data_IF_025066547034
#
_entry.id   IF_025066547034
#
_cell.length_a   1.000
_cell.length_b   1.000
_cell.length_c   1.000
_cell.angle_alpha   90.00
_cell.angle_beta   90.00
_cell.angle_gamma   90.00
#
_symmetry.space_group_name_H-M   'P 1'
#
loop_
_entity.id
_entity.type
_entity.pdbx_description
1 polymer ?
#
# COMPACT_ATOMS: atom_id res chain seq x y z
N UNK A 1 25.47 12.36 11.64
CA UNK A 1 25.56 12.84 9.81
C UNK A 1 27.06 13.53 9.17
N UNK A 2 27.41 13.35 8.20
CA UNK A 2 28.42 14.00 7.80
C UNK A 2 28.28 15.61 6.85
N UNK A 3 28.89 16.64 7.20
CA UNK A 3 28.70 17.48 6.23
C UNK A 3 29.04 17.81 5.09
N UNK A 4 27.64 18.00 3.96
CA UNK A 4 27.81 17.63 2.75
C UNK A 4 28.65 18.60 1.84
N UNK A 5 29.22 19.94 2.60
CA UNK A 5 30.45 20.96 2.17
C UNK A 5 32.22 20.34 2.52
N UNK A 6 31.99 20.15 3.57
CA UNK A 6 33.64 19.19 3.68
C UNK A 6 33.72 18.00 4.44
N UNK A 7 32.44 17.34 4.16
CA UNK A 7 32.76 15.53 4.71
C UNK A 7 33.03 15.46 6.00
N UNK A 8 33.20 16.35 7.00
CA UNK A 8 33.75 16.32 8.48
C UNK A 8 32.17 15.56 9.20
N UNK A 9 32.68 14.64 10.06
CA UNK A 9 31.74 13.62 10.23
C UNK A 9 30.95 14.40 11.38
N UNK A 10 31.22 15.42 12.07
CA UNK A 10 30.75 15.98 13.37
C UNK A 10 29.71 17.26 13.04
N UNK A 11 28.34 17.37 13.20
CA UNK A 11 27.56 18.44 12.85
C UNK A 11 26.66 18.44 14.29
N UNK A 12 26.13 19.99 14.24
CA UNK A 12 25.45 19.88 15.38
C UNK A 12 24.36 20.57 15.08
N UNK A 13 23.54 19.91 15.31
CA UNK A 13 21.53 20.47 15.68
C UNK A 13 21.80 21.51 15.99
N UNK A 14 21.13 23.23 15.44
CA UNK A 14 20.88 24.26 16.03
C UNK A 14 19.24 24.63 16.28
N UNK A 15 18.70 24.16 15.62
CA UNK A 15 17.12 24.07 15.60
C UNK A 15 16.80 22.74 14.91
N UNK A 16 14.96 22.44 16.03
CA UNK A 16 14.38 21.56 15.11
C UNK A 16 13.23 21.82 15.48
N UNK A 17 12.44 21.82 14.06
CA UNK A 17 10.55 21.82 14.06
C UNK A 17 10.02 20.98 13.56
N UNK A 18 8.94 20.82 13.84
CA UNK A 18 8.24 19.81 13.34
C UNK A 18 7.29 20.42 11.97
N UNK A 19 7.10 20.13 10.84
CA UNK A 19 6.24 20.54 10.10
C UNK A 19 5.02 19.14 9.76
N UNK A 20 3.81 20.38 10.18
CA UNK A 20 2.92 19.47 9.91
C UNK A 20 2.23 19.24 8.58
N UNK A 21 2.43 19.65 7.57
CA UNK A 21 2.25 19.59 6.34
C UNK A 21 2.74 18.31 5.89
N UNK A 22 4.14 18.28 6.08
CA UNK A 22 4.51 16.83 5.32
C UNK A 22 4.86 16.04 6.52
N UNK A 23 4.49 16.05 7.67
CA UNK A 23 4.14 15.35 8.59
C UNK A 23 5.98 14.64 8.71
N UNK A 24 6.76 16.05 9.14
CA UNK A 24 8.57 15.71 9.50
C UNK A 24 8.84 16.36 9.76
N UNK A 25 10.01 16.06 10.25
CA UNK A 25 10.96 16.95 11.69
C UNK A 25 11.79 17.46 10.22
N UNK A 26 12.02 19.10 10.61
CA UNK A 26 13.50 19.66 10.12
C UNK A 26 14.49 20.59 10.66
N UNK A 27 15.46 19.62 10.77
CA UNK A 27 16.88 19.97 11.56
C UNK A 27 17.66 20.48 10.88
N UNK A 28 17.90 21.73 11.46
CA UNK A 28 19.06 22.97 11.10
C UNK A 28 19.93 22.27 11.82
N UNK A 29 21.14 22.29 10.97
CA UNK A 29 22.74 21.74 11.09
C UNK A 29 23.87 22.63 11.08
N UNK A 30 24.87 23.02 11.90
CA UNK A 30 25.95 23.45 11.87
C UNK A 30 27.47 22.26 11.66
N UNK A 31 27.80 22.78 10.45
CA UNK A 31 29.22 21.80 10.94
C UNK A 31 30.30 22.66 11.76
N UNK A 32 30.83 21.68 12.18
CA UNK A 32 31.92 22.14 13.62
C UNK A 32 33.47 22.48 12.83
N UNK A 33 33.39 22.47 11.50
CA UNK A 33 34.70 22.35 10.99
C UNK A 33 34.89 23.84 10.27
N UNK A 34 33.72 23.23 8.97
CA UNK A 34 33.39 24.92 7.72
C UNK A 34 32.29 25.51 8.41
N UNK A 35 31.57 25.67 9.04
CA UNK A 35 30.94 26.34 9.58
C UNK A 35 29.71 26.54 8.92
N UNK A 36 29.74 25.78 7.79
CA UNK A 36 28.60 26.31 6.72
C UNK A 36 27.52 25.39 7.43
N UNK A 37 26.35 25.82 7.85
CA UNK A 37 24.63 25.61 7.80
C UNK A 37 23.93 24.83 6.79
N UNK A 38 23.07 23.77 7.19
CA UNK A 38 22.27 23.17 6.09
C UNK A 38 21.03 22.26 6.69
N UNK A 39 19.78 21.97 6.29
CA UNK A 39 18.74 21.66 6.89
C UNK A 39 18.73 19.77 6.46
N UNK A 40 18.41 18.95 7.05
CA UNK A 40 17.82 17.71 7.10
C UNK A 40 16.51 17.43 7.47
N UNK A 41 15.98 16.44 6.74
CA UNK A 41 14.30 15.98 7.07
C UNK A 41 14.50 14.72 7.60
N UNK A 42 13.96 14.71 8.67
CA UNK A 42 13.56 13.16 9.80
C UNK A 42 11.80 13.07 9.31
N UNK A 43 11.87 11.89 8.06
CA UNK A 43 10.40 11.76 7.45
C UNK A 43 10.02 9.59 8.43
N UNK A 44 8.82 9.85 8.18
CA UNK A 44 8.42 8.47 8.31
C UNK A 44 8.72 7.85 7.03
N UNK A 45 10.05 6.82 7.18
CA UNK A 45 9.67 5.90 6.12
C UNK A 45 8.55 4.85 5.91
N UNK A 46 7.49 4.86 5.34
CA UNK A 46 6.50 3.64 5.58
C UNK A 46 7.06 2.83 4.13
N UNK A 47 7.06 2.03 4.22
CA UNK A 47 7.55 0.76 3.48
C UNK A 47 6.07 0.10 3.24
N UNK A 48 6.17 -0.39 1.85
CA UNK A 48 5.02 -1.18 1.36
C UNK A 48 5.98 -2.76 1.65
N UNK A 49 4.63 -3.83 1.89
CA UNK A 49 5.26 -4.78 1.57
C UNK A 49 5.55 -5.55 0.18
N UNK A 50 6.95 -6.67 0.17
CA UNK A 50 7.22 -7.48 -0.90
C UNK A 50 5.81 -8.34 -1.01
N UNK A 51 5.00 -8.50 -2.14
CA UNK A 51 4.29 -9.59 -2.27
C UNK A 51 5.08 -11.07 -2.90
N UNK A 52 4.63 -12.12 -2.13
CA UNK A 52 5.08 -13.22 -2.92
C UNK A 52 4.27 -13.97 -3.44
N UNK A 53 4.33 -14.11 -4.55
CA UNK A 53 3.15 -15.00 -5.65
C UNK A 53 3.18 -16.33 -5.12
N UNK A 54 2.30 -16.77 -5.62
CA UNK A 54 2.10 -18.49 -5.60
C UNK A 54 3.58 -19.01 -6.32
N UNK A 55 4.01 -18.73 -6.84
CA UNK A 55 5.33 -19.42 -7.21
C UNK A 55 6.62 -19.09 -6.84
N UNK A 56 6.48 -18.35 -5.47
CA UNK A 56 7.80 -18.19 -4.46
C UNK A 56 7.81 -16.74 -4.98
N UNK A 57 7.60 -16.40 -5.82
CA UNK A 57 8.41 -14.79 -6.72
C UNK A 57 8.09 -13.86 -5.87
N UNK A 58 9.07 -12.80 -5.67
CA UNK A 58 8.96 -11.65 -4.61
C UNK A 58 9.01 -10.29 -5.29
N UNK A 59 7.75 -9.69 -5.43
CA UNK A 59 7.38 -8.64 -6.12
C UNK A 59 6.92 -7.22 -5.25
N UNK A 60 7.76 -5.93 -5.48
CA UNK A 60 7.19 -4.67 -4.65
C UNK A 60 5.69 -5.14 -5.14
N UNK A 61 4.75 -4.32 -3.90
CA UNK A 61 3.23 -4.01 -3.94
C UNK A 61 3.29 -3.14 -5.31
N UNK A 62 2.14 -3.44 -6.06
CA UNK A 62 2.11 -2.65 -6.68
C UNK A 62 0.42 -1.85 -7.15
N UNK A 63 0.02 -0.71 -6.41
CA UNK A 63 -1.28 -0.18 -6.45
C UNK A 63 -1.94 0.12 -7.73
N UNK A 64 -0.99 0.49 -8.65
CA UNK A 64 -1.92 0.20 -10.03
C UNK A 64 -2.04 -1.25 -10.68
N UNK A 65 -1.73 -2.11 -10.55
CA UNK A 65 -2.40 -3.86 -10.66
C UNK A 65 -3.31 -4.02 -10.05
N UNK A 66 -3.66 -3.69 -8.26
CA UNK A 66 -4.65 -3.81 -8.10
C UNK A 66 -5.80 -2.94 -8.58
N UNK A 67 -5.54 -1.91 -8.78
CA UNK A 67 -6.60 -0.81 -9.21
C UNK A 67 -6.91 -1.48 -10.52
N UNK A 68 -6.11 -2.05 -11.63
CA UNK A 68 -6.54 -2.48 -12.87
C UNK A 68 -7.70 -4.06 -12.27
N UNK A 69 -7.20 -4.69 -11.77
CA UNK A 69 -7.64 -5.73 -11.18
C UNK A 69 -9.31 -5.66 -10.80
N UNK A 70 -9.61 -4.64 -9.91
CA UNK A 70 -10.25 -3.79 -9.29
C UNK A 70 -11.73 -3.68 -10.92
N UNK A 71 -11.10 -2.58 -11.21
CA UNK A 71 -11.76 -1.99 -12.52
C UNK A 71 -12.34 -3.01 -13.26
N UNK A 72 -11.53 -4.30 -13.61
CA UNK A 72 -11.93 -5.37 -14.45
C UNK A 72 -12.65 -5.93 -13.98
N UNK A 73 -13.26 -6.04 -12.56
CA UNK A 73 -14.18 -6.59 -11.68
C UNK A 73 -15.26 -5.89 -11.60
N UNK A 74 -15.43 -4.66 -11.85
CA UNK A 74 -16.43 -3.74 -11.68
C UNK A 74 -16.81 -3.21 -12.96
N UNK A 75 -16.24 -3.48 -14.21
CA UNK A 75 -16.63 -3.43 -15.54
C UNK A 75 -17.97 -3.69 -16.08
N UNK A 76 -19.04 -1.87 -16.30
CA UNK A 76 -20.21 -2.10 -16.27
C UNK A 76 -20.85 -2.37 -15.53
N UNK A 77 -20.34 -1.79 -13.81
CA UNK A 77 -20.83 -2.15 -12.93
C UNK A 77 -21.34 -0.19 -12.70
N UNK A 78 -22.25 -0.08 -11.75
CA UNK A 78 -22.89 1.34 -10.96
C UNK A 78 -21.80 1.87 -10.14
N UNK A 79 -20.47 1.68 -10.32
CA UNK A 79 -19.53 2.18 -9.17
C UNK A 79 -18.83 3.28 -10.16
N UNK A 80 -17.62 4.46 -9.27
CA UNK A 80 -17.37 5.62 -9.67
C UNK A 80 -16.17 5.51 -9.63
N UNK A 81 -15.15 5.70 -10.42
CA UNK A 81 -14.09 6.03 -10.48
C UNK A 81 -13.20 6.35 -8.93
N UNK A 82 -13.91 7.22 -8.29
CA UNK A 82 -13.47 7.89 -6.90
C UNK A 82 -13.56 6.84 -6.12
N UNK A 83 -14.66 5.62 -6.28
CA UNK A 83 -14.93 4.46 -5.08
C UNK A 83 -13.99 3.10 -5.61
N UNK A 84 -12.86 3.23 -6.56
CA UNK A 84 -12.38 2.65 -7.28
C UNK A 84 -11.01 3.05 -6.24
N UNK A 85 -10.43 4.14 -6.92
CA UNK A 85 -9.65 4.80 -5.94
C UNK A 85 -9.05 4.87 -4.06
N UNK A 86 -10.59 4.85 -3.77
CA UNK A 86 -10.88 4.67 -2.20
C UNK A 86 -10.61 3.51 -1.87
N UNK A 87 -10.81 2.37 -2.25
CA UNK A 87 -10.74 0.95 -2.34
C UNK A 87 -9.38 0.68 -2.51
N UNK A 88 -8.45 1.18 -3.23
CA UNK A 88 -7.29 0.73 -3.39
C UNK A 88 -6.61 1.74 -1.86
N UNK A 89 -6.95 3.06 -2.05
CA UNK A 89 -6.03 3.41 -0.79
C UNK A 89 -6.35 2.80 0.70
N UNK A 90 -7.89 2.34 1.03
CA UNK A 90 -8.01 1.68 2.16
C UNK A 90 -6.93 0.23 1.97
N UNK A 91 -6.85 -0.38 1.10
CA UNK A 91 -6.21 -1.49 1.25
C UNK A 91 -4.96 -1.12 1.62
N UNK A 92 -4.19 -0.40 0.44
CA UNK A 92 -2.28 0.32 0.84
C UNK A 92 -2.66 0.62 2.63
N UNK A 93 -3.68 1.26 2.96
CA UNK A 93 -3.39 1.33 4.52
C UNK A 93 -3.82 0.64 5.50
N UNK A 94 -4.12 -0.23 4.66
CA UNK A 94 -4.43 -1.88 5.42
C UNK A 94 -3.34 -2.59 5.58
N UNK A 95 -2.22 -2.78 4.29
CA UNK A 95 -1.05 -3.27 3.93
C UNK A 95 -0.13 -2.53 5.16
N UNK A 96 -0.09 -1.28 5.27
CA UNK A 96 0.79 -0.40 5.88
C UNK A 96 0.54 -1.15 7.21
N UNK A 97 -0.40 -0.74 7.71
CA UNK A 97 -0.78 -1.31 9.21
C UNK A 97 -0.34 -2.60 9.86
N UNK A 98 -0.39 -3.83 8.75
CA UNK A 98 0.46 -4.93 8.88
C UNK A 98 1.68 -4.85 9.48
N UNK A 99 2.48 -3.91 9.23
CA UNK A 99 3.85 -3.79 9.61
C UNK A 99 4.67 -4.98 8.97
N UNK A 100 4.45 -5.59 7.86
CA UNK A 100 4.92 -6.90 8.04
C UNK A 100 5.96 -6.49 6.39
N UNK A 101 7.25 -7.06 6.14
CA UNK A 101 8.20 -6.77 5.50
C UNK A 101 7.70 -7.38 3.91
N UNK A 102 6.84 -8.93 4.59
CA UNK A 102 6.53 -9.30 2.88
C UNK A 102 5.52 -9.91 3.48
N UNK A 103 4.17 -10.07 2.38
CA UNK A 103 3.24 -10.69 2.51
C UNK A 103 2.74 -11.49 1.60
N UNK A 104 1.92 -13.12 1.47
CA UNK A 104 1.76 -13.34 0.53
C UNK A 104 0.54 -12.72 -0.33
N UNK A 105 0.26 -12.97 -1.54
CA UNK A 105 -0.57 -12.57 -2.95
C UNK A 105 -1.81 -12.80 -1.93
N UNK A 106 -1.97 -14.11 -1.69
CA UNK A 106 -3.60 -14.44 -0.98
C UNK A 106 -4.19 -13.55 0.27
N UNK A 107 -3.29 -12.46 0.56
CA UNK A 107 -4.00 -11.16 1.63
C UNK A 107 -4.44 -10.38 0.93
N UNK A 108 -3.64 -10.19 0.09
CA UNK A 108 -4.16 -8.97 -1.04
C UNK A 108 -5.27 -9.30 -1.58
N UNK A 109 -5.43 -9.96 -2.20
CA UNK A 109 -6.58 -10.60 -2.68
C UNK A 109 -7.60 -10.88 -1.96
N UNK A 110 -7.79 -11.43 -0.90
CA UNK A 110 -8.77 -11.49 0.36
C UNK A 110 -9.16 -10.24 1.10
N UNK A 111 -8.34 -8.78 1.26
CA UNK A 111 -8.38 -8.06 1.09
C UNK A 111 -9.02 -7.34 -0.04
N UNK A 112 -9.12 -7.23 -0.94
CA UNK A 112 -9.60 -7.00 -2.35
C UNK A 112 -11.21 -7.47 -2.13
N UNK A 113 -11.19 -8.78 -2.12
CA UNK A 113 -12.75 -9.25 -1.93
C UNK A 113 -13.62 -8.89 -0.85
N UNK A 114 -12.90 -8.81 0.50
CA UNK A 114 -14.06 -8.11 1.19
C UNK A 114 -14.02 -6.96 0.71
N UNK A 115 -13.74 -5.85 0.17
CA UNK A 115 -14.07 -4.32 -0.08
C UNK A 115 -14.78 -4.49 -1.17
N UNK A 116 -14.99 -5.56 -2.24
CA UNK A 116 -15.75 -5.76 -3.59
C UNK A 116 -17.20 -6.44 -2.48
N UNK A 117 -17.04 -6.95 -1.60
CA UNK A 117 -18.65 -7.83 -1.11
C UNK A 117 -19.39 -6.28 -0.53
N UNK A 118 -18.57 -5.33 -0.51
CA UNK A 118 -19.50 -4.40 0.13
C UNK A 118 -19.86 -3.53 -0.54
N UNK A 119 -19.26 -3.23 -2.08
CA UNK A 119 -19.59 -2.42 -3.02
C UNK A 119 -20.48 -2.85 -3.84
N UNK A 120 -20.35 -4.08 -4.38
CA UNK A 120 -21.12 -5.20 -5.62
C UNK A 120 -20.73 -6.33 -5.64
N UNK A 121 -21.90 -7.31 -5.17
CA UNK A 121 -21.78 -9.04 -5.33
C UNK A 121 -21.34 -9.60 -6.81
N UNK A 122 -21.62 -8.94 -7.48
CA UNK A 122 -21.12 -9.31 -8.95
C UNK A 122 -19.64 -9.24 -8.89
N UNK A 123 -19.50 -7.82 -8.71
CA UNK A 123 -17.52 -7.87 -8.95
C UNK A 123 -17.14 -8.29 -7.79
N UNK A 124 -17.59 -9.10 -6.81
CA UNK A 124 -17.06 -10.16 -5.80
C UNK A 124 -16.84 -11.38 -6.57
N UNK A 125 -18.16 -11.90 -7.42
CA UNK A 125 -17.38 -12.94 -8.07
C UNK A 125 -17.05 -13.38 -8.93
N UNK A 126 -16.76 -11.95 -9.99
CA UNK A 126 -16.33 -12.02 -11.20
C UNK A 126 -14.74 -11.57 -10.20
N UNK A 127 -14.32 -11.57 -9.42
CA UNK A 127 -13.05 -11.32 -9.11
C UNK A 127 -12.27 -12.70 -8.38
N UNK A 128 -13.73 -13.08 -7.52
CA UNK A 128 -13.12 -13.80 -7.02
C UNK A 128 -13.05 -15.48 -7.99
N UNK A 129 -13.40 -15.73 -9.18
CA UNK A 129 -13.30 -15.82 -10.33
C UNK A 129 -12.35 -16.48 -10.77
N UNK A 130 -11.35 -15.23 -11.16
CA UNK A 130 -10.16 -15.13 -11.38
C UNK A 130 -8.93 -15.59 -10.35
N UNK A 131 -9.65 -14.93 -9.43
CA UNK A 131 -8.64 -15.30 -8.13
C UNK A 131 -8.60 -16.30 -7.06
N UNK A 132 -9.39 -17.17 -7.25
CA UNK A 132 -9.63 -18.37 -6.25
C UNK A 132 -9.17 -19.80 -7.34
N UNK A 133 -9.31 -18.91 -8.81
CA UNK A 133 -8.90 -20.52 -9.98
C UNK A 133 -9.99 -21.39 -9.83
N UNK A 134 -11.27 -21.46 -9.58
CA UNK A 134 -11.79 -22.66 -9.77
C UNK A 134 -11.92 -23.75 -10.54
N UNK A 135 -11.32 -24.89 -10.00
CA UNK A 135 -11.78 -25.91 -10.62
C UNK A 135 -13.08 -26.63 -11.25
N UNK A 136 -13.78 -26.30 -10.25
CA UNK A 136 -15.55 -26.69 -11.18
C UNK A 136 -16.45 -26.13 -10.49
N UNK A 137 -17.86 -26.35 -10.81
CA UNK A 137 -18.88 -25.47 -10.57
C UNK A 137 -19.31 -25.42 -9.42
N UNK A 138 -18.83 -26.29 -8.65
CA UNK A 138 -19.39 -25.96 -7.03
C UNK A 138 -19.11 -25.16 -6.31
N UNK A 139 -17.35 -25.02 -6.53
CA UNK A 139 -17.09 -24.01 -5.80
C UNK A 139 -17.11 -22.53 -6.20
N UNK A 140 -17.64 -22.28 -7.19
CA UNK A 140 -18.45 -21.33 -7.77
C UNK A 140 -19.91 -21.00 -7.23
N UNK A 141 -20.52 -22.28 -7.00
CA UNK A 141 -21.65 -21.82 -6.28
C UNK A 141 -21.57 -21.58 -4.92
N UNK A 142 -20.55 -22.33 -4.38
CA UNK A 142 -20.44 -21.91 -2.85
C UNK A 142 -20.00 -20.27 -2.42
N UNK A 143 -19.09 -19.63 -3.40
CA UNK A 143 -18.91 -18.65 -3.61
C UNK A 143 -19.81 -17.27 -3.63
N UNK A 144 -20.85 -17.43 -4.28
CA UNK A 144 -22.12 -16.95 -4.62
C UNK A 144 -23.21 -17.33 -3.44
N UNK A 145 -23.31 -18.18 -2.07
CA UNK A 145 -23.64 -18.45 -0.72
C UNK A 145 -23.00 -17.65 -0.09
N UNK A 146 -21.52 -17.87 0.27
CA UNK A 146 -20.65 -17.01 0.76
C UNK A 146 -21.61 -15.77 0.25
N UNK A 147 -21.54 -14.93 -0.60
CA UNK A 147 -21.54 -13.72 -1.01
C UNK A 147 -23.10 -13.13 -0.24
N UNK A 148 -24.11 -13.92 -0.55
CA UNK A 148 -25.29 -13.70 0.07
C UNK A 148 -25.63 -13.53 1.74
N UNK A 149 -24.77 -14.30 2.39
CA UNK A 149 -24.58 -14.62 3.79
C UNK A 149 -23.96 -13.14 4.28
N UNK A 150 -23.06 -12.45 3.66
CA UNK A 150 -22.48 -11.36 3.98
C UNK A 150 -23.49 -9.90 3.78
#
# INVERSE_FOLDING_TARGET
MKCPFCQHPNTQVTDSRWLEDTNSIRRRRKCLECGQRFSTFETVEMRMPQVIKSNGTRVPFNPHKLQTSLERALHKRPVTQEQINETVALIEQRLYRLGKKEIASRIVGEMAMEELAKIDQVAYVRFASVYKSFKDVSEFTQVIAECKAK
#
